data_IF_221151332804
#
_entry.id   IF_221151332804
#
_cell.length_a   1.000
_cell.length_b   1.000
_cell.length_c   1.000
_cell.angle_alpha   90.00
_cell.angle_beta   90.00
_cell.angle_gamma   90.00
#
_symmetry.space_group_name_H-M   'P 1'
#
loop_
_entity.id
_entity.type
_entity.pdbx_description
1 polymer ?
#
# COMPACT_ATOMS: atom_id res chain seq x y z
N UNK A 1 -1.81 -9.77 2.48
CA UNK A 1 -1.04 -8.81 1.54
C UNK A 1 -0.76 -7.92 2.42
N UNK A 2 -1.34 -7.44 3.78
CA UNK A 2 -1.25 -6.12 4.30
C UNK A 2 0.56 -6.26 4.99
N UNK A 3 1.33 -7.59 5.58
CA UNK A 3 2.57 -7.36 5.69
C UNK A 3 3.69 -7.12 4.49
N UNK A 4 2.77 -7.61 3.24
CA UNK A 4 3.57 -7.44 1.79
C UNK A 4 3.85 -5.88 1.74
N UNK A 5 2.61 -5.31 2.14
CA UNK A 5 2.26 -3.98 1.64
C UNK A 5 3.00 -2.91 2.71
N UNK A 6 3.22 -3.41 3.83
CA UNK A 6 3.76 -2.45 4.84
C UNK A 6 5.24 -3.08 4.90
N UNK A 7 6.13 -3.75 4.31
CA UNK A 7 6.99 -3.71 3.78
C UNK A 7 7.83 -3.00 2.08
N UNK A 8 6.68 -3.20 1.78
CA UNK A 8 7.27 -2.37 0.32
C UNK A 8 7.30 -0.84 0.84
N UNK A 9 6.32 -0.73 1.20
CA UNK A 9 5.69 1.22 2.20
C UNK A 9 7.29 1.40 3.32
N UNK A 10 7.30 0.05 3.60
CA UNK A 10 8.59 0.43 4.98
C UNK A 10 10.52 0.58 3.96
N UNK A 11 10.35 -0.06 2.89
CA UNK A 11 11.31 0.24 2.42
C UNK A 11 11.43 0.99 1.26
N UNK A 12 10.45 1.89 0.90
CA UNK A 12 10.39 2.96 0.00
C UNK A 12 10.29 4.47 0.31
N UNK A 13 9.05 4.31 1.90
CA UNK A 13 8.80 5.70 2.68
C UNK A 13 9.24 5.46 4.13
N UNK A 14 10.52 5.48 4.27
CA UNK A 14 11.10 5.30 5.65
C UNK A 14 10.42 6.04 6.59
N UNK A 15 9.68 7.37 6.52
CA UNK A 15 8.77 8.14 7.24
C UNK A 15 7.46 7.73 7.29
N UNK A 16 6.94 6.66 6.87
CA UNK A 16 5.84 5.79 7.00
C UNK A 16 6.07 4.81 8.41
N UNK A 17 5.19 5.51 8.70
CA UNK A 17 5.05 4.80 10.71
C UNK A 17 4.51 3.35 10.82
N UNK A 18 4.36 2.66 9.33
CA UNK A 18 4.24 0.97 9.58
C UNK A 18 2.87 0.99 9.55
N UNK A 19 1.81 1.97 9.88
CA UNK A 19 0.38 1.92 9.75
C UNK A 19 -0.96 1.86 8.79
N UNK A 20 -1.74 1.13 9.01
CA UNK A 20 -2.91 1.34 7.78
C UNK A 20 -3.75 2.30 8.18
N UNK A 21 -4.05 3.66 7.90
CA UNK A 21 -5.13 4.49 8.14
C UNK A 21 -6.40 3.96 7.67
N UNK A 22 -7.03 3.18 7.45
CA UNK A 22 -8.32 2.31 7.54
C UNK A 22 -8.02 1.32 6.68
N UNK A 23 -8.63 0.05 7.32
CA UNK A 23 -9.05 -1.21 6.51
C UNK A 23 -10.15 -1.36 6.58
N UNK A 24 -11.04 -1.75 5.36
CA UNK A 24 -12.42 -1.80 5.25
C UNK A 24 -12.38 -2.88 4.52
N UNK A 25 -13.04 -3.88 5.38
CA UNK A 25 -13.22 -5.60 4.60
C UNK A 25 -14.53 -5.46 4.39
N UNK A 26 -14.98 -6.15 2.76
CA UNK A 26 -15.88 -6.06 2.33
C UNK A 26 -16.98 -6.82 3.03
N UNK A 27 -18.88 -6.58 3.07
CA UNK A 27 -19.62 -7.60 4.00
C UNK A 27 -19.44 -9.25 3.52
N UNK A 28 -18.59 -9.54 2.17
CA UNK A 28 -18.36 -11.03 1.81
C UNK A 28 -17.11 -11.63 2.23
N UNK A 29 -16.56 -10.41 2.17
CA UNK A 29 -15.16 -10.49 2.98
C UNK A 29 -14.33 -11.04 1.58
N UNK A 30 -14.90 -10.63 0.41
CA UNK A 30 -13.97 -11.12 -1.08
C UNK A 30 -13.07 -10.04 -1.39
N UNK A 31 -13.37 -8.95 -0.79
CA UNK A 31 -12.05 -7.82 -0.87
C UNK A 31 -12.04 -6.39 0.31
N UNK A 32 -10.62 -6.25 0.35
CA UNK A 32 -10.59 -5.69 1.66
C UNK A 32 -9.90 -4.03 0.94
N UNK A 33 -10.14 -3.09 0.90
CA UNK A 33 -9.88 -1.96 1.00
C UNK A 33 -8.85 -1.33 2.29
N UNK A 34 -7.80 -0.65 1.29
CA UNK A 34 -6.56 -0.29 2.48
C UNK A 34 -6.44 0.97 2.19
N UNK A 35 -6.24 2.16 3.37
CA UNK A 35 -5.88 3.16 3.06
C UNK A 35 -4.89 3.44 3.27
N UNK A 36 -3.83 3.89 3.16
CA UNK A 36 -1.81 4.56 4.00
C UNK A 36 -2.19 5.80 3.19
N UNK A 37 -1.59 6.72 4.38
CA UNK A 37 -0.94 8.00 4.18
C UNK A 37 0.57 7.93 4.16
N UNK A 38 0.85 8.29 3.27
CA UNK A 38 2.35 8.60 3.03
C UNK A 38 2.71 10.29 2.70
N UNK A 39 4.07 10.45 3.09
CA UNK A 39 4.43 12.14 2.97
C UNK A 39 5.20 11.16 1.29
N UNK A 40 4.91 11.95 0.56
CA UNK A 40 5.44 11.91 -0.85
C UNK A 40 7.00 12.61 -1.00
N UNK A 41 7.59 12.03 -0.59
CA UNK A 41 8.94 12.69 -1.37
C UNK A 41 9.63 12.90 -2.43
N UNK A 42 8.65 12.23 -3.67
CA UNK A 42 8.58 12.05 -5.07
C UNK A 42 8.05 11.78 -5.70
N UNK A 43 7.67 12.15 -6.95
CA UNK A 43 7.08 11.02 -7.77
C UNK A 43 7.93 9.86 -8.14
N UNK A 44 9.32 9.70 -8.28
CA UNK A 44 9.97 8.60 -8.77
C UNK A 44 9.33 7.29 -7.32
N UNK A 45 9.55 7.51 -6.09
CA UNK A 45 8.88 6.75 -4.79
C UNK A 45 7.78 6.26 -5.44
N UNK A 46 6.35 7.21 -5.67
CA UNK A 46 5.20 6.69 -5.85
C UNK A 46 4.93 6.07 -7.13
N UNK A 47 5.69 6.12 -7.85
CA UNK A 47 6.04 5.22 -9.04
C UNK A 47 6.78 3.58 -8.96
N UNK A 48 7.96 3.68 -7.96
CA UNK A 48 7.89 2.32 -7.70
C UNK A 48 7.07 1.65 -6.68
N UNK A 49 6.40 2.15 -5.64
CA UNK A 49 5.80 1.88 -4.68
C UNK A 49 4.68 1.17 -5.29
N UNK A 50 3.73 1.77 -6.29
CA UNK A 50 2.70 1.53 -7.64
C UNK A 50 3.30 0.34 -8.05
N UNK A 51 4.36 0.43 -9.11
CA UNK A 51 4.87 -0.39 -9.83
C UNK A 51 4.83 -2.38 -8.65
N UNK A 52 5.75 -1.92 -7.37
CA UNK A 52 5.87 -2.88 -6.90
C UNK A 52 4.61 -3.66 -6.54
N UNK A 53 3.33 -3.06 -5.59
CA UNK A 53 2.22 -3.26 -5.47
C UNK A 53 1.53 -4.22 -6.43
N UNK A 54 1.55 -2.96 -7.77
CA UNK A 54 1.16 -4.40 -8.73
C UNK A 54 1.77 -5.45 -9.12
N UNK A 55 2.94 -5.67 -9.27
CA UNK A 55 3.80 -6.43 -9.19
C UNK A 55 3.99 -7.62 -7.97
N UNK A 56 3.17 -7.46 -7.01
CA UNK A 56 2.90 -8.42 -6.00
C UNK A 56 1.62 -9.12 -6.36
N UNK A 57 0.91 -8.72 -7.80
CA UNK A 57 -0.30 -9.58 -7.66
C UNK A 57 -1.79 -10.23 -6.88
N UNK A 58 -1.30 -9.55 -5.54
CA UNK A 58 -2.52 -9.47 -4.81
C UNK A 58 -3.22 -8.15 -4.65
N UNK A 59 -2.39 -6.83 -5.28
CA UNK A 59 -3.12 -5.38 -5.55
C UNK A 59 -3.81 -5.48 -6.81
N UNK A 60 -4.78 -5.44 -6.92
CA UNK A 60 -5.51 -5.04 -8.72
C UNK A 60 -5.99 -3.61 -8.79
N UNK A 61 -5.59 -2.51 -7.68
CA UNK A 61 -5.54 -1.41 -8.17
C UNK A 61 -5.23 -0.45 -7.02
N UNK A 62 -4.47 0.33 -7.43
CA UNK A 62 -4.21 1.54 -6.27
C UNK A 62 -4.43 3.20 -6.79
N UNK A 63 -5.08 3.61 -5.91
CA UNK A 63 -5.18 5.07 -6.24
C UNK A 63 -4.81 6.04 -5.36
#
# INVERSE_FOLDING_TARGET
FDEVVLEIFSRHAPDFDGQMSQRKTSREGTFCSVTITIEATGEQQLTTIHTELMATGFIKMVI
#
